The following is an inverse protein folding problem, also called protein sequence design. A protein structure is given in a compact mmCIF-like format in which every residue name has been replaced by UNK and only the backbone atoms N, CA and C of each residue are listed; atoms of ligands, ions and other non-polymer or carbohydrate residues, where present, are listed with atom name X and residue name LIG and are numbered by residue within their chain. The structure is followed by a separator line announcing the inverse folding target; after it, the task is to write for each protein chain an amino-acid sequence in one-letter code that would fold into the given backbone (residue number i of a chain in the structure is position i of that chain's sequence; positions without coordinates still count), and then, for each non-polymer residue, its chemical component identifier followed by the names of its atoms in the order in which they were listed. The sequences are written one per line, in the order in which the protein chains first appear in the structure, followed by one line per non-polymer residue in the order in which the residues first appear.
data_IF_204947168698
#
_entry.id   IF_204947168698
#
_cell.length_a   1.000
_cell.length_b   1.000
_cell.length_c   1.000
_cell.angle_alpha   90.00
_cell.angle_beta   90.00
_cell.angle_gamma   90.00
#
_symmetry.space_group_name_H-M   'P 1'
#
loop_
_entity.id
_entity.type
_entity.pdbx_description
1 polymer ?
#
# COMPACT_ATOMS: atom_id res chain seq x y z
N UNK A 1 6.06 -3.23 1.64
CA UNK A 1 5.65 -1.94 2.28
C UNK A 1 6.32 -0.92 2.74
N UNK A 2 5.66 0.45 2.88
CA UNK A 2 6.19 1.51 3.07
C UNK A 2 5.30 2.66 4.04
N UNK A 3 6.16 3.23 4.73
CA UNK A 3 5.24 4.07 5.74
C UNK A 3 4.90 4.81 5.08
N UNK A 4 3.90 6.22 6.37
CA UNK A 4 3.36 6.95 5.48
C UNK A 4 4.21 8.13 5.27
N UNK A 5 3.95 9.06 3.88
CA UNK A 5 4.67 9.62 3.18
C UNK A 5 5.88 9.40 2.97
N UNK A 6 6.05 7.97 2.54
CA UNK A 6 7.09 7.30 2.00
C UNK A 6 6.43 6.94 0.34
N UNK A 7 8.01 6.89 -0.62
CA UNK A 7 7.35 6.09 -1.83
C UNK A 7 7.36 4.89 -1.69
N UNK A 8 6.10 4.08 -2.37
CA UNK A 8 6.03 2.77 -2.48
C UNK A 8 6.60 2.04 -3.78
N UNK A 9 7.42 1.25 -4.14
CA UNK A 9 7.52 0.64 -5.80
C UNK A 9 7.35 -0.64 -5.42
N UNK A 10 7.10 -1.14 -6.61
CA UNK A 10 6.99 -3.08 -6.83
C UNK A 10 7.03 -2.96 -8.17
N UNK A 11 7.86 -3.84 -9.21
CA UNK A 11 8.05 -4.23 -10.06
C UNK A 11 8.09 -5.94 -10.57
N UNK A 12 7.88 -6.35 -11.57
CA UNK A 12 8.11 -7.45 -11.98
C UNK A 12 8.92 -7.63 -13.52
N UNK A 13 9.58 -8.50 -13.67
CA UNK A 13 10.84 -8.56 -14.35
C UNK A 13 9.52 -8.58 -16.00
N UNK A 14 10.56 -8.39 -17.10
CA UNK A 14 9.99 -8.10 -18.89
C UNK A 14 9.47 -9.05 -19.03
N UNK A 15 8.25 -9.22 -19.43
CA UNK A 15 7.36 -9.89 -20.05
C UNK A 15 6.40 -10.34 -18.73
N UNK A 16 6.45 -9.76 -17.58
CA UNK A 16 5.24 -10.36 -16.60
C UNK A 16 4.51 -8.94 -15.87
N UNK A 17 3.57 -9.12 -15.84
CA UNK A 17 2.09 -7.75 -15.12
C UNK A 17 1.92 -7.96 -13.56
N UNK A 18 1.84 -7.42 -13.13
CA UNK A 18 1.87 -7.27 -11.56
C UNK A 18 0.11 -7.32 -11.25
N UNK A 19 -0.14 -8.23 -10.27
CA UNK A 19 -1.36 -8.90 -10.04
C UNK A 19 -1.29 -8.64 -8.32
N UNK A 20 -2.19 -7.62 -7.76
CA UNK A 20 -2.14 -6.95 -6.24
C UNK A 20 -3.17 -8.58 -5.72
N UNK A 21 -2.67 -8.78 -4.74
CA UNK A 21 -3.52 -10.26 -4.12
C UNK A 21 -3.64 -9.60 -2.46
N UNK A 22 -3.31 -8.51 -1.94
CA UNK A 22 -3.57 -7.56 -0.27
C UNK A 22 -3.13 -6.38 -0.54
N UNK A 23 -3.76 -5.82 -0.14
CA UNK A 23 -3.69 -4.08 0.08
C UNK A 23 -3.92 -3.50 1.24
N UNK A 24 -3.04 -3.41 2.40
CA UNK A 24 -3.35 -2.24 3.67
C UNK A 24 -2.64 -1.15 3.18
N UNK A 25 -3.98 -0.24 3.75
CA UNK A 25 -3.55 1.14 4.02
C UNK A 25 -3.88 1.46 5.23
N UNK A 26 -2.96 1.41 6.46
CA UNK A 26 -3.55 1.66 7.32
C UNK A 26 -2.94 1.17 8.77
N UNK A 27 -3.08 0.88 9.78
CA UNK A 27 -2.16 0.18 11.25
C UNK A 27 -3.24 -0.65 11.56
N UNK A 28 -2.57 -2.04 10.82
CA UNK A 28 -3.13 -3.13 11.45
C UNK A 28 -2.28 -3.57 13.02
N UNK A 29 -0.84 -3.45 12.95
CA UNK A 29 0.38 -3.68 14.25
C UNK A 29 1.02 -2.79 14.21
N UNK A 30 1.76 -3.10 15.59
CA UNK A 30 2.89 -2.15 16.53
C UNK A 30 3.52 -1.70 15.62
N UNK A 31 4.93 -3.20 15.19
CA UNK A 31 6.03 -3.02 15.25
C UNK A 31 6.54 -2.50 13.32
N UNK A 32 5.27 -2.13 12.73
CA UNK A 32 5.30 -1.54 11.46
C UNK A 32 5.39 -0.02 11.73
N UNK A 33 6.39 0.75 10.94
CA UNK A 33 6.84 2.26 11.23
C UNK A 33 6.49 2.72 12.55
N UNK A 34 7.49 2.66 13.49
CA UNK A 34 7.39 2.65 14.72
C UNK A 34 6.87 4.36 15.09
N UNK A 35 5.92 4.60 16.36
CA UNK A 35 5.20 5.73 16.83
C UNK A 35 5.02 5.23 18.21
N UNK A 36 4.80 5.79 18.75
CA UNK A 36 4.62 6.00 20.19
C UNK A 36 3.51 5.39 20.77
N UNK A 37 2.30 6.10 20.00
CA UNK A 37 1.14 6.20 20.50
C UNK A 37 0.61 5.28 19.45
N UNK A 38 0.90 4.37 18.93
CA UNK A 38 0.20 3.68 17.92
C UNK A 38 -0.87 2.81 17.95
N UNK A 39 -2.26 3.39 17.50
CA UNK A 39 -3.54 2.79 17.37
C UNK A 39 -3.75 1.65 16.40
N UNK A 40 -4.23 0.71 16.96
CA UNK A 40 -3.78 -0.31 15.94
C UNK A 40 -5.57 -1.01 15.63
N UNK A 41 -6.68 -1.17 14.71
CA UNK A 41 -7.53 -0.77 13.76
C UNK A 41 -8.27 0.21 13.21
N UNK A 42 -7.28 0.67 12.45
CA UNK A 42 -7.22 1.31 11.05
C UNK A 42 -6.79 0.95 10.07
N UNK A 43 -7.85 0.91 9.19
CA UNK A 43 -7.70 0.35 7.38
C UNK A 43 -9.03 1.31 6.47
N UNK A 44 -7.98 1.46 5.93
CA UNK A 44 -8.70 2.25 4.43
C UNK A 44 -9.45 1.30 3.30
N UNK A 45 -11.24 1.36 3.28
CA UNK A 45 -11.72 0.84 2.49
C UNK A 45 -11.66 0.86 0.96
N UNK A 46 -10.65 1.99 0.61
CA UNK A 46 -10.98 2.41 -0.68
C UNK A 46 -9.41 2.20 -1.22
N UNK A 47 -8.56 2.24 -0.51
CA UNK A 47 -6.80 2.13 -0.82
C UNK A 47 -6.62 1.22 -1.64
N UNK A 48 -7.48 -0.37 -1.09
CA UNK A 48 -7.37 -1.27 -2.27
C UNK A 48 -8.13 -1.05 -3.42
N UNK A 49 -9.16 -0.50 -3.94
CA UNK A 49 -9.41 -0.27 -4.89
C UNK A 49 -8.06 0.83 -5.77
N UNK A 50 -7.93 1.91 -5.23
CA UNK A 50 -6.91 2.85 -6.10
C UNK A 50 -5.58 2.25 -5.84
N UNK A 51 -4.95 1.31 -5.20
CA UNK A 51 -4.16 0.75 -5.61
C UNK A 51 -3.96 -0.36 -6.66
N UNK A 52 -5.53 -0.95 -7.04
CA UNK A 52 -5.38 -1.98 -8.32
C UNK A 52 -5.71 -1.12 -9.30
N UNK A 53 -6.67 -0.14 -9.78
CA UNK A 53 -6.40 0.51 -10.65
C UNK A 53 -5.15 1.24 -10.93
N UNK A 54 -4.25 1.46 -9.82
CA UNK A 54 -3.21 2.29 -10.29
C UNK A 54 -1.75 1.42 -11.08
N UNK A 55 -1.73 -0.34 -10.53
CA UNK A 55 -0.90 -0.81 -10.42
C UNK A 55 -0.98 -2.27 -11.36
N UNK A 56 -2.35 -2.79 -11.57
CA UNK A 56 -2.75 -3.66 -11.71
C UNK A 56 -2.69 -3.85 -13.41
N UNK A 57 -2.24 -4.63 -14.01
CA UNK A 57 -1.53 -4.76 -15.37
C UNK A 57 -0.32 -4.20 -15.97
N UNK A 58 0.45 -3.46 -15.12
CA UNK A 58 1.20 -2.82 -15.50
C UNK A 58 2.84 -3.60 -14.77
N UNK A 59 3.80 -3.61 -15.20
CA UNK A 59 5.01 -4.21 -15.15
C UNK A 59 5.71 -3.46 -13.98
N UNK A 60 5.64 -2.03 -13.70
CA UNK A 60 6.16 -1.46 -12.74
C UNK A 60 4.47 -0.45 -11.80
N UNK A 61 5.22 -0.24 -10.94
CA UNK A 61 3.87 0.72 -10.02
C UNK A 61 4.56 1.19 -9.14
N UNK A 62 4.90 2.61 -8.78
CA UNK A 62 5.19 3.27 -8.03
C UNK A 62 4.03 4.64 -7.32
N UNK A 63 4.18 4.54 -6.12
CA UNK A 63 2.56 5.17 -4.86
C UNK A 63 3.26 5.88 -3.95
N UNK A 64 3.14 7.41 -3.89
CA UNK A 64 3.50 7.65 -2.46
C UNK A 64 2.49 7.58 -1.40
N UNK A 65 2.64 6.67 -0.56
CA UNK A 65 2.18 6.22 1.08
C UNK A 65 1.66 7.42 1.72
N UNK A 66 0.60 8.07 1.11
CA UNK A 66 -0.16 9.29 1.73
C UNK A 66 -1.86 9.74 1.57
N UNK A 67 -1.99 10.20 2.38
CA UNK A 67 -3.55 10.14 2.59
C UNK A 67 -3.91 10.80 1.54
N UNK A 68 -3.42 11.88 0.83
CA UNK A 68 -3.90 12.67 -0.71
C UNK A 68 -4.34 11.35 -1.34
N UNK A 69 -3.28 10.36 -1.69
CA UNK A 69 -3.19 9.16 -2.68
C UNK A 69 -4.13 8.05 -2.00
N UNK A 70 -4.68 7.67 -0.99
CA UNK A 70 -4.76 6.55 -0.76
C UNK A 70 -6.25 6.64 0.19
N UNK A 71 -6.39 8.08 0.52
CA UNK A 71 -7.50 8.51 1.55
C UNK A 71 -7.04 8.57 3.16
N UNK A 72 -8.14 8.98 4.06
CA UNK A 72 -7.49 9.06 5.41
C UNK A 72 -8.15 8.13 6.21
N UNK A 73 -7.65 7.07 6.57
CA UNK A 73 -8.82 6.29 7.29
C UNK A 73 -8.89 6.87 9.14
N UNK A 74 -7.48 7.31 9.55
CA UNK A 74 -7.44 7.36 10.68
C UNK A 74 -6.29 8.65 10.91
N UNK A 75 -6.99 9.86 10.79
CA UNK A 75 -6.13 10.76 10.80
C UNK A 75 -4.77 11.34 11.71
N UNK A 76 -5.01 10.34 13.13
CA UNK A 76 -4.17 10.53 14.22
C UNK A 76 -3.01 9.45 14.46
N UNK A 77 -3.07 8.73 13.16
CA UNK A 77 -2.26 7.53 13.26
C UNK A 77 -1.10 7.54 11.99
N UNK A 78 -0.16 7.68 12.40
CA UNK A 78 1.44 6.88 11.14
C UNK A 78 0.78 5.57 10.63
N UNK A 79 0.14 5.65 9.03
CA UNK A 79 0.03 4.85 8.19
C UNK A 79 0.93 3.58 7.72
N UNK A 80 0.63 2.26 7.53
CA UNK A 80 1.72 1.87 6.16
C UNK A 80 0.91 1.82 5.53
N UNK A 81 1.49 1.39 3.72
CA UNK A 81 0.86 1.09 2.85
C UNK A 81 2.05 -0.42 3.23
N UNK A 82 1.16 -1.74 3.10
CA UNK A 82 1.55 -3.02 2.93
C UNK A 82 0.89 -3.46 1.57
N UNK A 83 1.31 -4.26 0.55
CA UNK A 83 1.02 -4.88 -0.38
C UNK A 83 1.51 -6.62 -0.63
N UNK A 84 1.00 -7.04 -0.62
CA UNK A 84 1.20 -8.28 -1.74
C UNK A 84 0.71 -8.44 -2.93
N UNK A 85 1.77 -9.02 -3.60
CA UNK A 85 1.37 -9.39 -5.18
C UNK A 85 2.02 -9.89 -5.58
N UNK A 86 1.98 -10.67 -7.03
CA UNK A 86 2.48 -11.84 -7.71
C UNK A 86 2.39 -11.42 -8.90
N UNK A 87 3.71 -12.13 -10.03
CA UNK A 87 3.73 -11.46 -11.02
C UNK A 87 3.42 -12.04 -12.15
N UNK A 88 2.53 -12.10 -12.61
CA UNK A 88 1.68 -13.40 -13.62
C UNK A 88 2.58 -12.94 -15.25
N UNK A 89 2.72 -14.50 -15.98
CA UNK A 89 3.25 -13.76 -17.46
C UNK A 89 2.25 -13.36 -18.38
N UNK A 90 2.45 -12.36 -18.86
CA UNK A 90 1.96 -11.57 -19.65
C UNK A 90 1.28 -12.31 -21.20
#
# INVERSE_FOLDING_TARGET
TACENKLFSISCSAGHQLRLTDVIWGRTVKDICFFMFAKTNCLSTEAPGIMRTRCEGGAECSVSASTSNLGDPCSFNNKYLDVTYTCLSG
#
